data_IF_386089093024
#
_entry.id   IF_386089093024
#
_cell.length_a   1.000
_cell.length_b   1.000
_cell.length_c   1.000
_cell.angle_alpha   90.00
_cell.angle_beta   90.00
_cell.angle_gamma   90.00
#
_symmetry.space_group_name_H-M   'P 1'
#
loop_
_entity.id
_entity.type
_entity.pdbx_description
1 polymer ?
#
# COMPACT_ATOMS: atom_id res chain seq x y z
N UNK A 1 10.29 2.97 -8.04
CA UNK A 1 9.35 2.45 -8.85
C UNK A 1 10.70 1.45 -10.15
N UNK A 2 10.44 0.06 -9.41
CA UNK A 2 11.21 -0.39 -10.53
C UNK A 2 10.55 -1.53 -11.48
N UNK A 3 10.72 -1.07 -12.64
CA UNK A 3 10.24 -1.42 -13.74
C UNK A 3 10.23 -3.06 -13.77
N UNK A 4 9.09 -3.71 -13.74
CA UNK A 4 9.16 -5.31 -13.28
C UNK A 4 8.68 -5.64 -14.93
N UNK A 5 9.80 -6.01 -15.73
CA UNK A 5 9.50 -6.59 -16.60
C UNK A 5 8.61 -8.17 -16.64
N UNK A 6 7.53 -8.33 -17.23
CA UNK A 6 6.82 -9.64 -17.33
C UNK A 6 7.77 -11.03 -17.21
N UNK A 7 8.79 -11.18 -16.90
CA UNK A 7 9.84 -12.13 -16.75
C UNK A 7 9.75 -13.01 -15.30
N UNK A 8 9.55 -14.29 -15.72
CA UNK A 8 9.28 -14.95 -14.28
C UNK A 8 10.52 -15.08 -13.42
N UNK A 9 11.81 -15.54 -14.20
CA UNK A 9 13.24 -15.63 -14.06
C UNK A 9 13.41 -14.02 -13.14
N UNK A 10 13.07 -13.05 -13.37
CA UNK A 10 13.53 -12.01 -12.67
C UNK A 10 12.56 -11.39 -11.56
N UNK A 11 11.32 -11.92 -11.58
CA UNK A 11 10.57 -11.90 -10.61
C UNK A 11 10.84 -12.86 -9.19
N UNK A 12 11.28 -14.05 -10.28
CA UNK A 12 12.01 -15.01 -8.86
C UNK A 12 13.11 -14.56 -8.39
N UNK A 13 14.06 -14.04 -9.29
CA UNK A 13 15.41 -13.95 -8.45
C UNK A 13 14.81 -11.93 -7.69
N UNK A 14 14.06 -11.29 -7.81
CA UNK A 14 13.34 -10.25 -6.70
C UNK A 14 12.40 -10.64 -5.57
N UNK A 15 11.86 -11.45 -5.70
CA UNK A 15 11.18 -12.33 -5.05
C UNK A 15 12.30 -12.75 -3.51
N UNK A 16 13.10 -13.80 -4.35
CA UNK A 16 14.47 -14.20 -3.54
C UNK A 16 15.10 -13.25 -2.61
N UNK A 17 15.63 -11.74 -3.58
CA UNK A 17 16.67 -11.06 -2.79
C UNK A 17 15.91 -9.94 -1.90
N UNK A 18 14.53 -10.16 -2.15
CA UNK A 18 13.45 -8.85 -1.65
C UNK A 18 12.83 -9.27 -0.40
N UNK A 19 11.86 -10.15 -1.33
CA UNK A 19 11.12 -11.00 0.11
C UNK A 19 11.69 -11.72 1.21
N UNK A 20 12.44 -13.01 0.25
CA UNK A 20 13.38 -14.25 1.35
C UNK A 20 14.45 -13.29 2.13
N UNK A 21 14.89 -12.20 1.53
CA UNK A 21 15.76 -11.69 3.28
C UNK A 21 15.39 -10.85 3.78
N UNK A 22 15.92 -10.44 5.11
CA UNK A 22 15.58 -9.53 5.54
C UNK A 22 15.78 -8.12 5.45
N UNK A 23 14.61 -8.00 4.36
CA UNK A 23 15.13 -6.50 3.96
C UNK A 23 14.42 -5.74 4.83
N UNK A 24 14.19 -4.28 5.24
CA UNK A 24 13.44 -3.02 5.37
C UNK A 24 12.24 -2.85 5.47
N UNK A 25 12.11 -3.47 4.36
CA UNK A 25 10.32 -3.82 3.89
C UNK A 25 10.09 -5.40 4.19
N UNK A 26 8.78 -5.14 5.29
CA UNK A 26 7.89 -6.36 5.36
C UNK A 26 6.96 -6.59 4.07
N UNK A 27 6.55 -7.95 3.12
CA UNK A 27 5.82 -8.10 2.54
C UNK A 27 4.93 -9.67 2.94
N UNK A 28 3.53 -9.20 2.73
CA UNK A 28 2.59 -9.84 2.88
C UNK A 28 1.65 -10.52 1.68
N UNK A 29 1.10 -11.82 1.21
CA UNK A 29 0.69 -12.22 0.34
C UNK A 29 -0.76 -11.84 0.97
N UNK A 30 -1.51 -11.40 -0.77
CA UNK A 30 -2.74 -11.09 -0.02
C UNK A 30 -3.98 -12.07 -0.75
N UNK A 31 -4.03 -12.75 0.32
CA UNK A 31 -5.45 -14.02 -0.56
C UNK A 31 -6.94 -13.65 -0.05
N UNK A 32 -7.57 -13.91 -0.94
CA UNK A 32 -9.17 -14.10 -1.23
C UNK A 32 -10.04 -15.70 -1.22
N UNK A 33 -10.57 -15.86 -0.80
CA UNK A 33 -10.81 -17.11 -0.75
C UNK A 33 -10.06 -18.09 -0.95
N UNK A 34 -8.79 -18.10 0.16
CA UNK A 34 -7.70 -18.95 0.20
C UNK A 34 -6.56 -19.25 -1.14
N UNK A 35 -6.99 -18.41 -2.13
CA UNK A 35 -6.07 -17.98 -3.28
C UNK A 35 -5.53 -16.76 -3.43
N UNK A 36 -4.15 -16.70 -3.70
CA UNK A 36 -3.31 -15.32 -3.55
C UNK A 36 -3.98 -14.78 -4.56
N UNK A 37 -3.78 -13.55 -4.25
CA UNK A 37 -3.99 -12.57 -5.77
C UNK A 37 -3.27 -11.00 -5.60
N UNK A 38 -2.57 -10.93 -4.77
CA UNK A 38 -1.81 -9.96 -4.70
C UNK A 38 -0.58 -9.89 -3.84
N UNK A 39 0.15 -8.71 -3.34
CA UNK A 39 0.95 -8.40 -2.36
C UNK A 39 1.02 -7.00 -1.75
N UNK A 40 1.53 -6.63 -0.60
CA UNK A 40 0.85 -5.33 -0.04
C UNK A 40 2.48 -5.82 0.77
N UNK A 41 3.49 -4.56 0.81
CA UNK A 41 4.16 -3.96 0.91
C UNK A 41 4.12 -3.03 2.38
N UNK A 42 4.97 -3.02 3.36
CA UNK A 42 4.89 -1.95 4.29
C UNK A 42 7.26 -1.59 4.52
N UNK A 43 6.93 -0.45 4.45
CA UNK A 43 7.88 -0.28 4.67
C UNK A 43 8.38 0.17 6.34
N UNK A 44 9.79 0.04 6.00
CA UNK A 44 9.93 1.04 7.90
C UNK A 44 9.68 1.25 8.53
N UNK A 45 9.32 1.56 9.68
CA UNK A 45 8.70 1.92 10.91
C UNK A 45 9.40 3.54 11.37
N UNK A 46 9.11 4.48 11.13
CA UNK A 46 9.93 5.22 11.64
C UNK A 46 9.54 5.59 13.18
N UNK A 47 10.28 5.59 14.54
CA UNK A 47 9.88 5.18 15.73
C UNK A 47 9.99 7.18 16.00
N UNK A 48 11.05 7.86 15.41
CA UNK A 48 10.60 9.33 15.58
C UNK A 48 9.26 9.91 15.36
N UNK A 49 9.46 9.57 14.19
CA UNK A 49 8.19 10.34 13.38
C UNK A 49 6.56 9.79 13.73
N UNK A 50 6.56 8.38 14.32
CA UNK A 50 5.31 7.20 14.18
C UNK A 50 4.77 7.14 12.98
N UNK A 51 5.47 6.86 12.06
CA UNK A 51 4.57 7.25 10.77
C UNK A 51 5.73 5.46 9.96
N UNK A 52 4.74 5.34 9.10
CA UNK A 52 5.36 3.78 7.77
C UNK A 52 4.82 4.48 6.73
N UNK A 53 5.85 3.89 5.36
CA UNK A 53 4.99 3.61 3.82
C UNK A 53 4.05 2.53 3.92
N UNK A 54 3.56 2.20 2.73
CA UNK A 54 2.41 1.23 2.43
C UNK A 54 2.35 1.74 0.75
N UNK A 55 2.41 -0.13 0.60
CA UNK A 55 1.91 -0.06 -1.02
C UNK A 55 1.17 -1.47 -1.09
N UNK A 56 0.51 -2.12 -2.21
CA UNK A 56 -0.41 -2.91 -2.45
C UNK A 56 -0.04 -2.89 -4.23
N UNK A 57 -0.41 -4.54 -4.41
CA UNK A 57 -0.56 -4.72 -5.88
C UNK A 57 -2.03 -5.74 -5.68
N UNK A 58 -2.49 -5.98 -6.48
CA UNK A 58 -3.55 -7.12 -6.88
C UNK A 58 -3.32 -7.22 -8.70
N UNK A 59 -2.66 -8.56 -8.46
CA UNK A 59 -2.44 -8.87 -9.82
C UNK A 59 -3.43 -10.22 -10.79
N UNK A 60 -4.24 -10.40 -9.46
CA UNK A 60 -5.41 -11.29 -10.40
C UNK A 60 -6.89 -10.19 -11.07
N UNK A 61 -7.04 -10.15 -12.27
CA UNK A 61 -7.88 -9.26 -12.85
C UNK A 61 -9.53 -9.58 -12.01
N UNK A 62 -9.60 -10.42 -11.49
CA UNK A 62 -10.97 -11.50 -11.54
C UNK A 62 -11.50 -10.31 -10.07
N UNK A 63 -10.02 -10.28 -9.31
CA UNK A 63 -9.77 -10.01 -7.42
C UNK A 63 -9.91 -8.35 -7.60
N UNK A 64 -9.54 -7.58 -8.84
CA UNK A 64 -9.51 -6.69 -8.75
C UNK A 64 -10.32 -5.22 -7.95
N UNK A 65 -11.64 -5.69 -7.31
CA UNK A 65 -13.02 -4.90 -6.77
C UNK A 65 -12.17 -5.08 -5.27
N UNK A 66 -11.89 -6.32 -4.89
CA UNK A 66 -11.01 -6.00 -3.71
C UNK A 66 -10.11 -5.01 -2.88
N UNK A 67 -9.07 -4.28 -4.33
CA UNK A 67 -8.03 -4.12 -4.47
C UNK A 67 -8.53 -2.37 -3.84
N UNK A 68 -10.04 -2.20 -3.97
CA UNK A 68 -10.72 -0.89 -3.86
C UNK A 68 -10.84 -1.20 -1.97
N UNK A 69 -10.96 -2.32 -1.59
CA UNK A 69 -11.34 -2.62 -0.11
C UNK A 69 -9.75 -2.67 1.04
N UNK A 70 -8.93 -2.80 0.06
CA UNK A 70 -7.47 -3.16 0.99
C UNK A 70 -7.15 -2.31 2.27
N UNK A 71 -7.45 -0.88 1.63
CA UNK A 71 -7.42 0.45 2.49
C UNK A 71 -7.96 0.33 3.65
N UNK A 72 -9.38 -0.15 3.77
CA UNK A 72 -10.29 -0.17 5.12
C UNK A 72 -9.37 -0.87 5.54
N UNK A 73 -9.19 -2.20 5.65
CA UNK A 73 -8.58 -3.96 6.25
C UNK A 73 -7.39 -3.52 6.84
N UNK A 74 -6.36 -2.45 6.14
CA UNK A 74 -4.98 -2.28 6.08
C UNK A 74 -5.15 -1.23 7.39
N UNK A 75 -5.85 -0.21 7.22
CA UNK A 75 -5.68 1.24 8.12
C UNK A 75 -6.17 0.64 9.59
N UNK A 76 -7.36 -0.36 9.81
CA UNK A 76 -7.93 -0.91 10.90
C UNK A 76 -7.08 -1.61 11.53
N UNK A 77 -6.24 -2.30 10.80
CA UNK A 77 -5.26 -3.25 11.48
C UNK A 77 -3.81 -2.90 11.84
N UNK A 78 -3.24 -1.64 11.67
CA UNK A 78 -1.59 -0.82 11.65
C UNK A 78 -2.41 0.13 12.97
N UNK A 79 -3.59 0.81 12.56
CA UNK A 79 -3.90 1.89 13.18
C UNK A 79 -4.17 1.24 14.86
N UNK A 80 -4.82 -0.32 15.33
CA UNK A 80 -5.76 -0.17 16.11
C UNK A 80 -5.46 -1.40 16.85
N UNK A 81 -4.44 -2.91 16.02
CA UNK A 81 -3.95 -3.93 15.89
C UNK A 81 -2.51 -4.05 16.48
N UNK A 82 -1.56 -3.83 15.28
CA UNK A 82 -0.06 -4.18 14.86
C UNK A 82 0.57 -3.03 16.31
N UNK A 83 -0.23 -1.90 15.78
CA UNK A 83 1.12 -0.56 16.05
C UNK A 83 -0.18 0.72 16.60
N UNK A 84 -1.05 0.49 17.88
CA UNK A 84 -1.41 1.87 18.46
C UNK A 84 -0.55 2.71 18.58
N UNK A 85 0.82 3.09 18.39
CA UNK A 85 1.42 4.16 18.76
C UNK A 85 1.57 5.32 16.96
N UNK A 86 1.39 4.16 16.14
CA UNK A 86 1.55 4.58 14.68
C UNK A 86 0.52 5.72 14.52
N UNK A 87 0.79 7.55 14.14
CA UNK A 87 0.51 8.08 13.67
C UNK A 87 -0.02 8.57 12.42
N UNK A 88 0.88 7.80 11.47
CA UNK A 88 0.41 8.32 10.38
C UNK A 88 0.82 7.17 9.45
N UNK A 89 0.27 7.13 8.40
CA UNK A 89 0.61 5.77 7.56
C UNK A 89 0.61 6.75 6.07
N UNK A 90 2.00 6.69 5.32
CA UNK A 90 2.45 7.50 3.82
C UNK A 90 1.97 6.37 2.67
N UNK A 91 1.92 6.90 1.17
CA UNK A 91 1.68 6.49 0.40
C UNK A 91 1.94 7.00 -0.80
N UNK A 92 2.10 6.33 -2.02
CA UNK A 92 2.76 6.96 -3.25
C UNK A 92 2.25 6.40 -4.25
N UNK A 93 1.58 7.47 -5.18
CA UNK A 93 0.97 7.02 -6.36
C UNK A 93 1.28 7.65 -8.06
N UNK A 94 1.37 7.01 -9.28
CA UNK A 94 1.17 7.62 -10.42
C UNK A 94 0.41 8.88 -10.49
N UNK A 95 0.11 9.93 -10.64
CA UNK A 95 -0.81 11.10 -10.88
C UNK A 95 -1.61 10.62 -11.83
N UNK A 96 -1.45 9.78 -12.99
CA UNK A 96 -2.33 9.05 -13.98
C UNK A 96 -3.11 8.17 -13.75
N UNK A 97 -2.74 7.68 -12.56
CA UNK A 97 -3.74 6.94 -11.74
C UNK A 97 -4.82 7.47 -10.94
N UNK A 98 -5.44 7.96 -11.81
CA UNK A 98 -6.75 8.97 -11.35
C UNK A 98 -8.00 7.82 -10.30
N UNK A 99 -7.84 6.80 -10.85
CA UNK A 99 -8.77 5.73 -10.21
C UNK A 99 -8.53 5.82 -8.64
N UNK A 100 -7.06 4.84 -8.66
CA UNK A 100 -6.49 4.63 -7.70
C UNK A 100 -6.56 5.93 -6.26
N UNK A 101 -6.26 7.20 -7.19
CA UNK A 101 -6.57 8.16 -6.13
C UNK A 101 -7.78 8.35 -5.57
N UNK A 102 -8.58 8.58 -6.39
CA UNK A 102 -10.06 8.39 -6.42
C UNK A 102 -10.65 7.53 -4.63
N UNK A 103 -10.08 6.53 -5.26
CA UNK A 103 -9.87 5.38 -3.94
C UNK A 103 -9.74 6.19 -2.88
N UNK A 104 -8.05 6.86 -2.83
CA UNK A 104 -7.25 6.88 -1.37
C UNK A 104 -8.51 8.12 -0.84
N UNK A 105 -8.42 9.63 -2.02
CA UNK A 105 -9.64 10.33 -1.15
C UNK A 105 -10.95 10.13 -0.52
N UNK A 106 -11.50 8.58 -1.12
CA UNK A 106 -13.05 8.15 -0.67
C UNK A 106 -12.60 7.92 0.49
N UNK A 107 -11.43 6.98 1.02
CA UNK A 107 -11.19 6.87 2.29
C UNK A 107 -10.36 8.23 3.05
N UNK A 108 -10.04 9.40 2.65
CA UNK A 108 -9.94 10.09 3.49
C UNK A 108 -8.48 10.74 3.60
N UNK A 109 -7.69 10.17 2.48
CA UNK A 109 -6.64 9.93 2.17
C UNK A 109 -6.27 11.42 2.12
N UNK A 110 -4.91 12.47 1.91
CA UNK A 110 -4.93 13.69 1.51
C UNK A 110 -3.62 13.83 0.86
N UNK A 111 -3.62 14.77 -0.10
CA UNK A 111 -2.71 14.57 -0.93
C UNK A 111 -1.56 15.89 -0.37
N UNK A 112 -0.43 15.40 -0.29
CA UNK A 112 0.38 16.30 0.34
C UNK A 112 1.30 17.01 -0.12
N UNK A 113 1.97 16.15 -1.60
CA UNK A 113 3.08 16.71 -2.22
C UNK A 113 2.81 15.76 -3.65
N UNK A 114 3.14 16.83 -4.54
CA UNK A 114 3.50 16.26 -6.15
C UNK A 114 4.88 16.36 -5.99
N UNK A 115 5.64 15.05 -6.92
CA UNK A 115 6.73 15.18 -6.81
C UNK A 115 6.67 15.24 -8.86
N UNK A 116 7.49 16.44 -9.12
CA UNK A 116 7.02 16.60 -10.64
C UNK A 116 8.12 15.58 -11.64
N UNK A 117 8.25 15.17 -12.24
CA UNK A 117 8.98 14.20 -13.55
C UNK A 117 9.84 13.38 -12.79
N UNK A 118 9.53 12.73 -11.48
CA UNK A 118 10.15 11.85 -10.68
C UNK A 118 10.35 10.48 -11.36
N UNK A 119 9.63 9.70 -11.62
CA UNK A 119 9.58 8.65 -12.08
C UNK A 119 10.17 8.66 -13.50
N UNK A 120 10.89 7.74 -14.15
CA UNK A 120 10.90 7.25 -15.62
C UNK A 120 10.46 5.83 -15.35
N UNK A 121 9.90 5.34 -16.71
CA UNK A 121 9.00 4.67 -17.00
C UNK A 121 8.92 4.57 -18.39
N UNK A 122 9.09 3.53 -19.10
CA UNK A 122 9.03 2.79 -20.42
C UNK A 122 9.57 4.13 -21.40
N UNK A 123 10.20 5.11 -21.36
CA UNK A 123 10.52 6.81 -22.04
C UNK A 123 9.92 7.68 -21.62
N UNK A 124 9.21 7.41 -20.92
CA UNK A 124 8.28 8.68 -20.02
C UNK A 124 8.61 8.85 -18.79
N UNK A 125 8.27 10.47 -18.61
CA UNK A 125 8.23 10.90 -16.84
C UNK A 125 7.07 10.89 -16.25
N UNK A 126 6.96 10.43 -15.19
CA UNK A 126 5.80 10.59 -14.44
C UNK A 126 5.79 11.28 -13.50
N UNK A 127 4.49 11.95 -13.16
CA UNK A 127 4.70 12.77 -11.65
C UNK A 127 4.14 11.26 -10.74
N UNK A 128 4.63 12.18 -9.27
CA UNK A 128 4.64 11.07 -8.33
C UNK A 128 3.51 12.01 -7.11
N UNK A 129 3.00 11.26 -6.45
CA UNK A 129 1.53 12.19 -5.80
C UNK A 129 1.90 11.22 -4.42
N UNK A 130 2.25 12.19 -3.64
CA UNK A 130 2.21 11.93 -2.05
C UNK A 130 1.15 11.46 -1.12
N UNK A 131 0.61 11.00 -0.48
CA UNK A 131 -0.25 11.28 0.42
C UNK A 131 -0.19 10.46 1.71
N UNK A 132 -1.02 10.90 2.80
CA UNK A 132 -1.08 10.63 3.96
C UNK A 132 -2.26 10.14 4.54
N UNK A 133 -2.46 8.92 5.11
CA UNK A 133 -3.47 9.16 6.37
C UNK A 133 -3.14 9.00 7.54
N UNK A 134 -4.06 10.01 8.20
CA UNK A 134 -3.79 10.10 9.55
C UNK A 134 -4.21 9.31 10.36
N UNK A 135 -4.16 9.06 11.85
CA UNK A 135 -4.66 7.97 12.69
C UNK A 135 -6.53 8.79 13.37
N UNK A 136 -5.77 10.03 13.21
CA UNK A 136 -6.83 11.15 13.82
C UNK A 136 -7.78 11.08 12.74
N UNK A 137 -7.94 10.92 11.40
CA UNK A 137 -8.38 11.15 10.63
C UNK A 137 -9.29 10.24 10.46
N UNK A 138 -9.04 8.58 10.34
CA UNK A 138 -9.21 7.51 10.33
C UNK A 138 -10.03 6.67 11.38
N UNK A 139 -9.23 7.38 12.55
CA UNK A 139 -10.66 7.41 13.56
C UNK A 139 -11.89 8.27 13.61
N UNK A 140 -11.63 9.08 13.37
CA UNK A 140 -13.01 10.26 13.03
C UNK A 140 -14.29 9.72 12.00
N UNK A 141 -13.62 8.33 11.58
CA UNK A 141 -14.78 7.94 9.99
C UNK A 141 -14.77 6.32 10.28
N UNK A 142 -13.86 5.60 11.82
CA UNK A 142 -13.97 4.20 11.79
C UNK A 142 -15.09 3.96 11.80
N UNK A 143 -16.42 4.25 12.25
CA UNK A 143 -17.61 3.76 12.60
C UNK A 143 -18.13 3.21 10.80
N UNK A 144 -17.71 3.70 9.88
CA UNK A 144 -18.03 3.94 8.45
C UNK A 144 -17.07 2.37 8.10
N UNK A 145 -16.05 1.91 8.65
CA UNK A 145 -15.19 1.01 7.87
C UNK A 145 -14.85 0.44 9.12
N UNK A 146 -15.56 -0.01 9.93
CA UNK A 146 -14.90 -0.58 11.71
C UNK A 146 -15.20 -2.26 10.89
N UNK A 147 -16.40 -2.48 10.18
CA UNK A 147 -16.92 -4.40 9.38
C UNK A 147 -15.82 -4.64 8.70
N UNK A 148 -14.53 -4.17 8.20
CA UNK A 148 -13.35 -4.33 7.71
C UNK A 148 -12.28 -4.79 8.50
N UNK A 149 -12.40 -5.98 8.56
CA UNK A 149 -11.03 -6.66 9.69
C UNK A 149 -10.78 -7.64 8.93
N UNK A 150 -9.56 -8.15 8.52
CA UNK A 150 -8.84 -9.17 7.97
C UNK A 150 -7.45 -9.55 8.83
N UNK A 151 -7.30 -10.86 8.83
CA UNK A 151 -6.64 -11.83 9.17
C UNK A 151 -5.00 -11.02 8.56
N UNK A 152 -3.77 -11.10 9.62
CA UNK A 152 -2.76 -10.87 9.42
C UNK A 152 -1.62 -12.01 10.23
N UNK A 153 -1.31 -12.80 9.36
CA UNK A 153 -0.76 -13.55 9.56
C UNK A 153 1.15 -13.08 9.57
N UNK A 154 1.27 -12.91 10.91
CA UNK A 154 3.23 -12.10 10.99
C UNK A 154 4.01 -13.48 11.26
#
# INVERSE_FOLDING_TARGET
STDIEFDLEKQTDWYNKVVCTRSPVEHWIISHNEKPVGVLNLEKYDSMLQQTSWGYYIGEMESRIIGGLIPAYFYNYMFFIRDPLLKKINGHLFSENTKVLAMHRFYGAKEVKILKNHVHKYGTTFDLILIEMTKNKWTSQRKNFQHYQAVFEE
#
